data_IF_687472674400
#
_entry.id   IF_687472674400
#
_cell.length_a   1.000
_cell.length_b   1.000
_cell.length_c   1.000
_cell.angle_alpha   90.00
_cell.angle_beta   90.00
_cell.angle_gamma   90.00
#
_symmetry.space_group_name_H-M   'P 1'
#
loop_
_entity.id
_entity.type
_entity.pdbx_description
1 polymer ?
#
# COMPACT_ATOMS: atom_id res chain seq x y z
N UNK A 1 8.24 4.36 -9.61
CA UNK A 1 6.99 3.91 -8.22
C UNK A 1 7.14 3.39 -6.86
N UNK A 2 6.04 3.44 -6.29
CA UNK A 2 6.47 3.15 -4.89
C UNK A 2 5.98 2.12 -4.11
N UNK A 3 6.13 1.11 -3.58
CA UNK A 3 5.75 0.28 -2.90
C UNK A 3 5.38 0.40 -1.42
N UNK A 4 4.08 -0.06 -1.06
CA UNK A 4 4.06 0.24 0.43
C UNK A 4 3.19 -1.23 0.78
N UNK A 5 3.58 -1.58 2.17
CA UNK A 5 2.42 -2.71 3.14
C UNK A 5 1.53 -1.42 3.90
N UNK A 6 0.27 -2.08 3.34
CA UNK A 6 -0.93 -1.47 4.36
C UNK A 6 -1.08 -2.15 5.08
N UNK A 7 -1.61 -1.88 6.55
CA UNK A 7 -1.85 -3.10 7.59
C UNK A 7 -3.27 -2.21 7.70
N UNK A 8 -4.43 -2.93 7.18
CA UNK A 8 -5.79 -2.79 7.43
C UNK A 8 -6.19 -3.46 8.40
N UNK A 9 -7.90 -3.41 8.84
CA UNK A 9 -8.90 -3.94 9.40
C UNK A 9 -8.67 -5.29 9.18
N UNK A 10 -8.60 -5.93 7.95
CA UNK A 10 -8.74 -7.59 7.20
C UNK A 10 -7.57 -7.92 7.08
N UNK A 11 -6.30 -7.44 7.33
CA UNK A 11 -4.93 -7.60 7.24
C UNK A 11 -4.31 -6.77 6.50
N UNK A 12 -2.78 -7.34 6.16
CA UNK A 12 -2.11 -6.64 5.44
C UNK A 12 -1.87 -6.72 3.99
N UNK A 13 -1.89 -5.90 3.28
CA UNK A 13 -1.17 -6.39 1.80
C UNK A 13 -0.56 -5.56 1.70
N UNK A 14 -0.05 -5.34 -0.35
CA UNK A 14 1.25 -4.90 -0.52
C UNK A 14 0.67 -4.45 -2.07
N UNK A 15 0.90 -2.64 -2.24
CA UNK A 15 0.62 -2.14 -3.04
C UNK A 15 1.73 -1.62 -3.89
N UNK A 16 1.39 -1.53 -5.11
CA UNK A 16 2.66 -0.41 -6.07
C UNK A 16 1.67 0.93 -6.43
N UNK A 17 2.52 1.76 -6.36
CA UNK A 17 1.56 2.88 -6.97
C UNK A 17 2.64 3.62 -7.58
N UNK A 18 2.52 5.17 -8.97
CA UNK A 18 3.41 5.65 -9.44
C UNK A 18 2.96 6.57 -8.76
N UNK A 19 2.42 7.17 -7.82
CA UNK A 19 2.25 8.27 -6.87
C UNK A 19 3.88 8.25 -6.02
N UNK A 20 4.10 9.22 -5.98
CA UNK A 20 5.08 9.93 -5.02
C UNK A 20 5.05 9.86 -3.44
N UNK A 21 3.42 9.51 -2.68
CA UNK A 21 3.09 9.82 -1.77
C UNK A 21 1.46 8.96 -1.47
N UNK A 22 2.05 8.29 -0.56
CA UNK A 22 0.81 7.41 0.18
C UNK A 22 -0.54 8.33 0.81
N UNK A 23 -0.16 9.52 0.89
CA UNK A 23 -1.17 10.49 1.04
C UNK A 23 -1.50 11.81 -0.12
N UNK A 24 -0.94 10.91 -1.58
CA UNK A 24 -1.39 11.91 -2.50
C UNK A 24 -3.45 11.31 -2.81
N UNK A 25 -4.00 12.06 -2.94
CA UNK A 25 -5.79 12.63 -3.05
C UNK A 25 -5.81 11.14 -3.78
N UNK A 26 -5.53 10.98 -5.30
CA UNK A 26 -5.98 10.48 -5.82
C UNK A 26 -6.09 8.66 -5.55
N UNK A 27 -4.34 8.31 -4.85
CA UNK A 27 -4.33 6.93 -4.66
C UNK A 27 -5.36 7.15 -3.30
N UNK A 28 -5.52 7.92 -2.15
CA UNK A 28 -6.42 7.93 -0.97
C UNK A 28 -7.80 7.48 -1.40
N UNK A 29 -8.30 8.21 -2.46
CA UNK A 29 -9.54 8.04 -3.60
C UNK A 29 -9.71 6.47 -3.78
N UNK A 30 -8.88 6.09 -4.81
CA UNK A 30 -8.78 4.42 -4.98
C UNK A 30 -8.74 3.67 -3.67
N UNK A 31 -8.12 3.90 -2.85
CA UNK A 31 -7.92 3.26 -1.57
C UNK A 31 -9.29 3.14 -0.81
N UNK A 32 -9.75 4.34 -0.78
CA UNK A 32 -11.73 4.16 0.19
C UNK A 32 -12.31 3.51 -1.22
N UNK A 33 -12.49 3.95 -2.32
CA UNK A 33 -12.97 2.69 -3.33
C UNK A 33 -12.95 1.89 -3.64
N UNK A 34 -12.36 1.11 -2.71
CA UNK A 34 -11.46 -0.30 -2.11
C UNK A 34 -12.28 -0.70 -1.13
N UNK A 35 -12.46 0.27 -0.07
CA UNK A 35 -12.89 -0.32 1.19
C UNK A 35 -12.02 0.27 1.87
N UNK A 36 -10.65 0.33 1.75
CA UNK A 36 -9.71 0.71 2.71
C UNK A 36 -9.46 2.34 3.03
N UNK A 37 -10.21 2.28 3.90
CA UNK A 37 -10.40 3.76 4.56
C UNK A 37 -9.38 4.29 5.31
N UNK A 38 -8.90 3.27 6.25
CA UNK A 38 -8.06 3.68 7.84
C UNK A 38 -7.19 2.38 7.19
N UNK A 39 -5.60 2.49 7.85
CA UNK A 39 -4.60 2.14 7.32
C UNK A 39 -3.26 2.74 8.00
N UNK A 40 -2.55 1.84 8.80
CA UNK A 40 -0.54 2.00 8.85
C UNK A 40 -0.32 2.11 7.68
N UNK A 41 0.77 2.21 6.98
CA UNK A 41 1.82 2.41 5.82
C UNK A 41 2.90 2.35 6.10
N UNK A 42 3.90 1.31 5.85
CA UNK A 42 5.09 1.07 5.62
C UNK A 42 5.35 1.32 4.15
N UNK A 43 6.40 1.80 3.92
CA UNK A 43 7.45 2.08 3.19
C UNK A 43 8.41 0.78 3.11
N UNK A 44 7.93 0.05 1.41
CA UNK A 44 9.09 -0.51 1.48
C UNK A 44 10.02 -0.29 0.18
N UNK A 45 11.50 -0.57 0.43
CA UNK A 45 12.13 -0.32 -0.43
C UNK A 45 11.63 -0.76 -2.32
N UNK A 46 11.22 -0.52 -3.30
CA UNK A 46 11.12 -1.10 -4.46
C UNK A 46 11.63 -2.05 -5.10
N UNK A 47 12.82 -2.02 -4.58
CA UNK A 47 13.89 -3.09 -5.46
C UNK A 47 14.12 -4.13 -4.19
N UNK A 48 13.55 -3.99 -3.35
CA UNK A 48 13.44 -5.16 -2.27
C UNK A 48 12.30 -5.86 -2.51
N UNK A 49 11.28 -5.25 -2.72
CA UNK A 49 10.50 -6.10 -2.86
C UNK A 49 10.06 -6.31 -4.51
N UNK A 50 11.31 -6.04 -5.35
CA UNK A 50 11.19 -6.58 -6.81
C UNK A 50 11.90 -7.65 -6.27
N UNK A 51 12.81 -7.62 -6.05
CA UNK A 51 13.91 -9.10 -5.29
C UNK A 51 12.83 -10.15 -4.88
N UNK A 52 11.47 -9.85 -4.11
CA UNK A 52 11.22 -10.97 -3.11
C UNK A 52 10.09 -11.86 -4.08
N UNK A 53 9.28 -10.34 -4.85
CA UNK A 53 8.55 -11.02 -5.61
C UNK A 53 8.74 -11.74 -6.92
N UNK A 54 10.11 -11.23 -7.43
CA UNK A 54 10.61 -11.75 -8.03
C UNK A 54 9.39 -11.90 -10.25
N UNK A 55 9.14 -12.78 -10.96
CA UNK A 55 8.63 -12.37 -11.64
C UNK A 55 7.03 -12.04 -11.70
N UNK A 56 6.36 -11.98 -10.77
CA UNK A 56 4.95 -11.83 -10.24
C UNK A 56 4.93 -10.35 -9.90
N UNK A 57 6.07 -9.45 -9.60
CA UNK A 57 6.87 -8.31 -9.44
C UNK A 57 6.47 -7.56 -11.14
N UNK A 58 7.51 -8.32 -11.62
CA UNK A 58 7.33 -7.85 -13.05
C UNK A 58 6.06 -7.90 -13.81
N UNK A 59 5.42 -8.94 -13.46
CA UNK A 59 3.82 -8.89 -14.10
C UNK A 59 2.91 -7.74 -13.31
N UNK A 60 2.85 -7.70 -12.52
CA UNK A 60 2.00 -6.57 -11.53
C UNK A 60 2.52 -5.34 -12.15
N UNK A 61 3.86 -4.59 -12.21
CA UNK A 61 4.39 -3.59 -12.23
C UNK A 61 3.79 -2.89 -13.93
N UNK A 62 4.38 -3.63 -14.42
CA UNK A 62 4.31 -3.39 -16.13
C UNK A 62 2.77 -3.55 -16.33
N UNK A 63 1.87 -4.42 -16.25
CA UNK A 63 0.44 -3.94 -15.94
C UNK A 63 -0.15 -2.60 -15.70
N UNK A 64 0.85 -1.68 -14.58
CA UNK A 64 0.62 -0.51 -14.82
C UNK A 64 0.59 0.56 -15.56
N UNK A 65 -0.51 0.62 -16.10
CA UNK A 65 -0.81 2.07 -17.11
C UNK A 65 -0.61 3.18 -16.48
N UNK A 66 0.09 4.17 -17.41
CA UNK A 66 -0.32 5.46 -16.69
C UNK A 66 -1.00 5.90 -16.17
N UNK A 67 -2.72 5.38 -16.69
CA UNK A 67 -3.90 5.70 -16.11
C UNK A 67 -4.06 5.22 -14.63
N UNK A 68 -3.69 3.95 -14.60
CA UNK A 68 -3.95 3.29 -13.42
C UNK A 68 -3.02 2.77 -12.62
N UNK A 69 -2.50 4.10 -11.58
CA UNK A 69 -1.84 4.44 -11.22
C UNK A 69 -1.78 3.38 -9.34
N UNK A 70 -2.27 2.73 -9.19
CA UNK A 70 -2.51 1.79 -7.64
C UNK A 70 -2.60 -0.05 -8.38
N UNK A 71 -1.65 -0.43 -8.11
CA UNK A 71 -1.99 -2.21 -7.67
C UNK A 71 -1.60 -3.07 -6.61
N UNK A 72 -2.72 -3.65 -6.27
CA UNK A 72 -2.26 -4.56 -5.14
C UNK A 72 -1.12 -5.58 -6.07
N UNK A 73 -0.28 -5.51 -5.23
CA UNK A 73 1.04 -7.18 -5.50
C UNK A 73 0.65 -8.03 -4.86
N UNK A 74 -0.11 -8.19 -3.38
CA UNK A 74 0.10 -9.25 -2.49
C UNK A 74 -1.04 -9.32 -1.91
N UNK A 75 -2.52 -9.89 -2.00
CA UNK A 75 -3.42 -9.68 -1.44
C UNK A 75 -3.17 -10.69 0.24
N UNK A 76 -2.30 -11.67 -0.16
CA UNK A 76 -2.10 -12.39 1.06
C UNK A 76 -1.15 -11.88 2.19
N UNK A 77 -2.10 -11.35 3.14
CA UNK A 77 -1.62 -10.56 3.99
C UNK A 77 -0.51 -11.40 5.01
N UNK A 78 -1.06 -12.63 5.11
CA UNK A 78 0.49 -13.53 6.13
C UNK A 78 1.55 -13.75 5.84
N UNK A 79 1.17 -13.76 4.16
CA UNK A 79 2.75 -13.76 3.26
C UNK A 79 3.47 -12.33 3.04
N UNK A 80 2.31 -11.41 2.80
CA UNK A 80 3.01 -10.22 3.00
C UNK A 80 4.29 -9.49 4.02
N UNK A 81 3.36 -10.42 5.17
CA UNK A 81 3.33 -9.10 6.33
C UNK A 81 4.83 -10.28 7.13
N UNK A 82 5.08 -11.49 6.74
CA UNK A 82 6.23 -12.43 7.24
C UNK A 82 7.50 -12.40 6.37
N UNK A 83 6.90 -11.70 4.91
CA UNK A 83 8.07 -11.84 4.53
C UNK A 83 8.78 -10.33 4.29
N UNK A 84 8.67 -9.43 5.11
CA UNK A 84 9.33 -8.02 5.28
C UNK A 84 9.83 -8.15 6.85
N UNK A 85 10.69 -8.18 7.07
CA UNK A 85 11.09 -7.36 8.64
C UNK A 85 10.77 -5.67 8.91
N UNK A 86 10.33 -5.85 9.93
CA UNK A 86 10.21 -4.04 10.34
C UNK A 86 11.28 -3.48 10.09
N UNK A 87 12.40 -4.24 10.56
CA UNK A 87 13.76 -3.50 10.21
C UNK A 87 14.33 -2.63 8.71
N UNK A 88 13.33 -3.28 7.65
CA UNK A 88 13.77 -3.12 6.79
C UNK A 88 12.78 -2.27 5.78
N UNK A 89 11.37 -2.20 6.96
CA UNK A 89 10.71 -1.11 6.60
C UNK A 89 10.71 0.44 6.76
N UNK A 90 10.30 1.54 5.68
CA UNK A 90 9.79 2.78 6.48
C UNK A 90 9.27 3.19 7.40
N UNK A 91 9.17 4.85 8.51
CA UNK A 91 8.77 4.83 9.09
C UNK A 91 7.10 4.10 8.77
N UNK A 92 6.33 4.48 10.11
CA UNK A 92 4.79 3.96 10.18
C UNK A 92 3.91 5.33 9.60
N UNK A 93 3.40 5.00 8.63
CA UNK A 93 2.62 6.61 7.96
C UNK A 93 1.05 6.05 8.56
N UNK A 94 0.48 6.58 9.31
CA UNK A 94 -0.52 6.78 10.01
C UNK A 94 -1.76 7.51 9.26
N UNK A 95 -2.94 7.12 7.82
CA UNK A 95 -3.71 7.33 7.38
C UNK A 95 -5.22 6.94 8.25
N UNK A 96 -6.37 7.71 9.12
CA UNK A 96 -7.14 7.78 9.37
C UNK A 96 -8.17 8.95 8.72
N UNK A 97 -9.17 8.42 8.20
CA UNK A 97 -10.28 9.88 7.42
C UNK A 97 -10.79 10.45 8.46
N UNK A 98 -11.03 11.73 8.13
CA UNK A 98 -11.92 12.76 9.32
C UNK A 98 -13.28 12.11 9.18
N UNK A 99 -13.75 11.50 9.89
CA UNK A 99 -15.18 11.12 10.53
C UNK A 99 -16.19 12.18 10.29
N UNK A 100 -16.84 12.10 9.08
CA UNK A 100 -17.76 13.54 9.57
C UNK A 100 -18.86 12.87 11.01
N UNK A 101 -18.87 13.62 11.90
CA UNK A 101 -19.56 13.58 12.82
C UNK A 101 -19.14 12.61 14.29
N UNK A 102 -17.85 12.71 14.18
CA UNK A 102 -17.32 12.54 15.70
C UNK A 102 -16.35 13.67 16.22
N UNK A 103 -16.08 15.04 15.53
CA UNK A 103 -15.86 15.83 15.87
C UNK A 103 -16.55 16.31 16.79
N UNK A 104 -16.69 15.98 18.40
CA UNK A 104 -17.30 17.45 19.36
C UNK A 104 -17.96 15.72 20.51
N UNK A 105 -16.66 15.97 21.22
CA UNK A 105 -16.75 15.66 22.37
C UNK A 105 -15.97 15.84 23.73
#
# INVERSE_FOLDING_TARGET
MRSFMLMTGSGPLIILTSHSSIENSILLEKLMAKGIEKFIAFEIPYDLAAQRYHGHFDVVANDLHETDDLRILDYNGDRAFRMFSFSELGKAHIHEPLMPGLAVA
#
